data_IF_128061232708
#
_entry.id   IF_128061232708
#
_cell.length_a   1.000
_cell.length_b   1.000
_cell.length_c   1.000
_cell.angle_alpha   90.00
_cell.angle_beta   90.00
_cell.angle_gamma   90.00
#
_symmetry.space_group_name_H-M   'P 1'
#
loop_
_entity.id
_entity.type
_entity.pdbx_description
1 polymer ?
#
# COMPACT_ATOMS: atom_id res chain seq x y z
N UNK A 1 -11.38 19.35 -9.44
CA UNK A 1 -11.27 18.54 -8.51
C UNK A 1 -12.16 19.13 -6.88
N UNK A 2 -11.05 20.15 -6.52
CA UNK A 2 -11.42 20.66 -5.04
C UNK A 2 -12.74 21.08 -4.87
N UNK A 3 -12.90 22.01 -6.41
CA UNK A 3 -14.70 22.74 -6.08
C UNK A 3 -15.85 21.72 -5.66
N UNK A 4 -15.75 20.16 -6.77
CA UNK A 4 -16.21 18.75 -6.27
C UNK A 4 -16.32 18.41 -5.16
N UNK A 5 -15.11 18.23 -4.32
CA UNK A 5 -14.91 17.56 -3.30
C UNK A 5 -15.28 18.12 -2.30
N UNK A 6 -15.05 19.88 -1.87
CA UNK A 6 -15.62 21.05 -1.01
C UNK A 6 -16.96 21.27 -1.01
N UNK A 7 -17.68 20.92 -2.24
CA UNK A 7 -19.38 21.02 -2.36
C UNK A 7 -19.57 19.55 -1.57
N UNK A 8 -19.04 18.71 -1.78
CA UNK A 8 -19.67 17.30 -1.26
C UNK A 8 -19.15 16.96 0.52
N UNK A 9 -18.11 17.39 1.11
CA UNK A 9 -18.09 18.11 2.57
C UNK A 9 -18.64 19.07 2.91
N UNK A 10 -19.26 19.81 2.33
CA UNK A 10 -19.89 20.75 2.90
C UNK A 10 -21.53 20.27 3.29
N UNK A 11 -21.86 19.53 1.50
CA UNK A 11 -22.68 19.35 1.77
C UNK A 11 -23.42 18.02 2.76
N UNK A 12 -22.66 17.15 2.83
CA UNK A 12 -23.14 16.09 3.86
C UNK A 12 -22.01 15.95 5.08
N UNK A 13 -21.41 16.88 5.50
CA UNK A 13 -20.32 17.32 6.44
C UNK A 13 -19.53 16.22 6.86
N UNK A 14 -19.01 15.59 5.60
CA UNK A 14 -18.26 14.76 5.82
C UNK A 14 -16.81 14.41 6.41
N UNK A 15 -16.11 13.45 6.96
CA UNK A 15 -15.00 13.82 7.76
C UNK A 15 -13.66 13.79 6.62
N UNK A 16 -14.28 12.96 6.00
CA UNK A 16 -13.18 12.68 4.37
C UNK A 16 -14.29 12.98 2.71
N UNK A 17 -13.64 12.92 2.02
CA UNK A 17 -14.17 13.43 0.64
C UNK A 17 -12.99 12.86 -0.11
N UNK A 18 -13.10 12.20 -1.09
CA UNK A 18 -11.97 11.36 -1.92
C UNK A 18 -13.11 11.12 -3.41
N UNK A 19 -11.82 10.75 -4.56
CA UNK A 19 -12.02 10.73 -5.93
C UNK A 19 -11.63 9.83 -6.65
N UNK A 20 -11.76 9.39 -7.73
CA UNK A 20 -10.79 8.39 -8.44
C UNK A 20 -9.59 8.91 -9.08
N UNK A 21 -8.88 8.52 -9.87
CA UNK A 21 -7.72 8.61 -10.23
C UNK A 21 -7.54 8.29 -11.37
N UNK A 22 -7.11 8.96 -12.26
CA UNK A 22 -6.99 8.74 -13.87
C UNK A 22 -5.30 9.04 -14.11
N UNK A 23 -5.00 7.58 -14.78
CA UNK A 23 -3.06 7.22 -14.59
C UNK A 23 -3.06 8.03 -16.32
N UNK A 24 -3.06 8.95 -16.39
CA UNK A 24 -2.01 9.79 -17.65
C UNK A 24 -0.80 8.71 -18.00
N UNK A 25 -0.44 8.99 -19.22
CA UNK A 25 0.61 7.80 -20.10
C UNK A 25 0.76 6.69 -19.92
N UNK A 26 -0.57 5.83 -19.95
CA UNK A 26 -0.50 4.46 -20.08
C UNK A 26 0.71 3.61 -20.26
N UNK A 27 1.46 3.90 -21.39
CA UNK A 27 2.69 3.34 -21.23
C UNK A 27 3.54 2.92 -20.53
N UNK A 28 3.60 3.49 -19.47
CA UNK A 28 4.42 3.60 -18.17
C UNK A 28 3.77 2.78 -17.56
N UNK A 29 4.19 1.32 -17.26
CA UNK A 29 4.17 0.34 -16.18
C UNK A 29 3.47 1.06 -14.87
N UNK A 30 2.34 0.41 -13.82
CA UNK A 30 2.55 0.90 -12.59
C UNK A 30 3.42 -0.10 -12.31
N UNK A 31 3.98 0.56 -10.85
CA UNK A 31 4.76 -0.30 -10.23
C UNK A 31 4.10 -1.07 -9.22
N UNK A 32 2.67 -0.98 -8.73
CA UNK A 32 1.82 -1.60 -7.60
C UNK A 32 0.89 -1.06 -8.42
N UNK A 33 0.13 -2.24 -7.96
CA UNK A 33 -1.60 -2.32 -7.83
C UNK A 33 -2.54 -1.28 -8.08
N UNK A 34 -3.70 -1.19 -7.98
CA UNK A 34 -4.90 -0.55 -8.91
C UNK A 34 -5.08 0.87 -7.87
N UNK A 35 -4.87 1.86 -8.65
CA UNK A 35 -5.39 3.30 -7.84
C UNK A 35 -6.63 3.50 -7.37
N UNK A 36 -7.42 2.74 -8.06
CA UNK A 36 -8.66 2.95 -8.59
C UNK A 36 -9.40 2.09 -6.68
N UNK A 37 -10.28 2.94 -6.21
CA UNK A 37 -10.85 3.01 -5.36
C UNK A 37 -12.03 1.74 -5.18
N UNK A 38 -12.18 0.49 -4.23
CA UNK A 38 -12.67 -0.63 -4.67
C UNK A 38 -13.79 -0.56 -3.76
N UNK A 39 -14.67 0.33 -3.38
CA UNK A 39 -15.85 0.63 -2.54
C UNK A 39 -16.93 1.50 -3.77
N UNK A 40 -18.25 0.91 -3.66
CA UNK A 40 -19.20 1.85 -4.38
C UNK A 40 -19.22 3.71 -3.63
N UNK A 41 -18.85 4.38 -4.91
CA UNK A 41 -19.88 5.78 -4.77
C UNK A 41 -21.02 5.79 -3.61
N UNK A 42 -20.93 7.38 -3.06
CA UNK A 42 -22.06 7.67 -2.05
C UNK A 42 -21.45 8.25 -0.91
N UNK A 43 -22.13 8.30 0.17
CA UNK A 43 -21.94 8.72 1.15
C UNK A 43 -22.38 7.43 2.10
N UNK A 44 -21.20 7.62 3.10
CA UNK A 44 -21.22 6.89 4.49
C UNK A 44 -20.88 6.98 5.39
N UNK A 45 -22.07 6.97 6.14
CA UNK A 45 -22.33 6.86 7.93
C UNK A 45 -21.17 6.23 8.75
N UNK A 46 -20.62 6.44 9.88
CA UNK A 46 -20.22 5.81 10.79
C UNK A 46 -20.65 4.07 10.44
N UNK A 47 -21.55 3.86 10.61
CA UNK A 47 -22.11 2.28 11.17
C UNK A 47 -21.91 1.56 9.38
N UNK A 48 -21.87 2.42 8.00
CA UNK A 48 -21.75 1.81 6.60
C UNK A 48 -20.13 1.73 6.88
N UNK A 49 -19.57 2.50 7.23
CA UNK A 49 -17.65 2.55 7.18
C UNK A 49 -17.24 1.21 7.91
N UNK A 50 -17.91 1.06 8.87
CA UNK A 50 -17.50 -0.51 10.11
C UNK A 50 -18.49 -1.42 9.38
N UNK A 51 -19.09 -1.70 8.48
CA UNK A 51 -19.72 -2.93 7.97
C UNK A 51 -19.20 -2.83 6.54
N UNK A 52 -19.34 -1.95 5.85
CA UNK A 52 -18.85 -2.03 4.33
C UNK A 52 -17.29 -1.31 3.71
N UNK A 53 -16.66 -0.82 4.59
CA UNK A 53 -15.44 -0.19 4.23
C UNK A 53 -14.42 -0.36 5.02
N UNK A 54 -14.53 -0.03 6.59
CA UNK A 54 -12.64 -0.75 7.11
C UNK A 54 -12.94 -2.33 7.30
N UNK A 55 -13.66 -3.04 6.73
CA UNK A 55 -13.47 -4.66 7.04
C UNK A 55 -12.21 -4.87 5.27
N UNK A 56 -12.51 -4.21 4.67
CA UNK A 56 -11.79 -4.11 3.20
C UNK A 56 -10.58 -3.17 2.67
N UNK A 57 -10.41 -1.70 3.94
CA UNK A 57 -9.78 -0.89 3.39
C UNK A 57 -8.28 -1.01 3.18
N UNK A 58 -8.17 -1.96 3.77
CA UNK A 58 -6.56 -2.34 3.04
C UNK A 58 -6.41 -3.37 2.67
N UNK A 59 -7.21 -4.66 2.69
CA UNK A 59 -7.02 -5.94 2.15
C UNK A 59 -8.63 -6.24 1.63
N UNK A 60 -8.96 -5.88 0.13
CA UNK A 60 -10.18 -6.58 -0.47
C UNK A 60 -10.43 -8.16 -0.36
N UNK A 61 -9.68 -9.22 0.13
CA UNK A 61 -9.67 -10.63 -0.16
C UNK A 61 -8.73 -10.73 -1.47
N UNK A 62 -8.16 -9.94 -1.80
CA UNK A 62 -7.53 -9.51 -3.33
C UNK A 62 -5.86 -9.92 -3.02
N UNK A 63 -5.18 -9.87 -3.10
CA UNK A 63 -3.89 -9.45 -2.91
C UNK A 63 -3.38 -8.47 -4.01
N UNK A 64 -2.52 -7.29 -3.17
CA UNK A 64 -2.17 -6.30 -3.95
C UNK A 64 -3.33 -5.35 -4.42
N UNK A 65 -4.75 -6.06 -4.18
CA UNK A 65 -5.96 -4.78 -4.24
C UNK A 65 -6.48 -4.10 -2.88
N UNK A 66 -5.90 -2.49 -2.33
CA UNK A 66 -6.66 -2.09 -1.87
C UNK A 66 -8.12 -1.56 -1.88
N UNK A 67 -8.81 -1.60 -0.64
CA UNK A 67 -10.00 -1.46 -0.22
C UNK A 67 -10.15 0.25 -1.25
N UNK A 68 -9.43 1.11 -0.08
CA UNK A 68 -9.37 2.16 -0.04
C UNK A 68 -7.18 2.46 -0.33
N UNK A 69 -6.84 3.32 -1.54
CA UNK A 69 -5.83 2.97 -1.86
C UNK A 69 -5.03 4.26 -0.78
N UNK A 70 -4.12 4.03 -0.36
CA UNK A 70 -3.61 4.85 1.07
C UNK A 70 -2.79 6.43 0.77
N UNK A 71 -2.82 6.74 -0.78
CA UNK A 71 -2.37 8.14 -0.89
C UNK A 71 -3.40 9.34 -0.43
N UNK A 72 -2.24 10.12 -0.11
CA UNK A 72 -3.24 11.28 0.34
C UNK A 72 -4.05 12.30 -1.08
N UNK A 73 -3.60 12.42 -1.74
CA UNK A 73 -3.17 13.92 -3.12
C UNK A 73 -4.62 13.09 -3.76
N UNK A 74 -5.42 12.40 -3.46
CA UNK A 74 -7.34 12.28 -3.85
C UNK A 74 -8.04 12.75 -3.02
N UNK A 75 -8.00 12.77 -1.75
CA UNK A 75 -8.71 13.08 -0.87
C UNK A 75 -8.58 14.44 -0.25
N UNK A 76 -9.42 14.67 0.94
CA UNK A 76 -9.40 15.85 1.08
C UNK A 76 -10.29 16.04 2.61
N UNK A 77 -10.05 15.86 3.66
CA UNK A 77 -9.75 16.00 5.02
C UNK A 77 -10.20 17.17 5.90
N UNK A 78 -11.12 16.49 6.81
CA UNK A 78 -11.32 17.58 8.06
C UNK A 78 -9.97 18.15 8.64
N UNK A 79 -8.99 18.98 8.74
CA UNK A 79 -7.99 19.70 9.27
C UNK A 79 -7.78 19.28 10.73
N UNK A 80 -8.91 19.67 11.55
CA UNK A 80 -8.50 19.03 12.94
C UNK A 80 -8.11 17.50 13.06
N UNK A 81 -8.59 16.54 12.68
CA UNK A 81 -8.59 15.45 12.51
C UNK A 81 -7.24 14.86 12.10
N UNK A 82 -7.42 15.26 10.84
CA UNK A 82 -5.99 15.17 9.70
C UNK A 82 -4.49 15.56 10.67
N UNK A 83 -4.55 16.90 11.39
CA UNK A 83 -3.43 17.56 12.13
C UNK A 83 -2.52 16.01 13.17
N UNK A 84 -3.29 15.78 13.71
CA UNK A 84 -2.77 14.68 14.61
C UNK A 84 -2.45 13.80 14.01
N UNK A 85 -2.87 13.01 12.97
CA UNK A 85 -2.59 12.02 12.60
C UNK A 85 -1.02 12.12 11.32
N UNK A 86 -0.90 13.51 10.72
CA UNK A 86 0.15 13.73 9.87
C UNK A 86 1.17 14.19 10.70
N UNK A 87 1.08 14.84 12.02
CA UNK A 87 2.18 14.78 13.16
C UNK A 87 2.68 13.35 13.86
N UNK A 88 1.80 12.57 13.63
CA UNK A 88 2.52 11.79 14.26
C UNK A 88 3.36 10.55 13.50
N UNK A 89 3.31 10.49 12.34
CA UNK A 89 3.83 10.43 11.33
C UNK A 89 5.78 10.42 11.33
N UNK A 90 6.67 9.84 11.59
CA UNK A 90 7.62 9.79 12.02
C UNK A 90 8.51 10.14 10.85
N UNK A 91 9.44 11.04 10.97
CA UNK A 91 10.55 11.67 9.96
C UNK A 91 10.79 10.69 8.89
N UNK A 92 11.10 9.52 9.64
CA UNK A 92 11.88 8.44 9.30
C UNK A 92 11.19 7.69 7.98
N UNK A 93 9.88 7.90 8.05
CA UNK A 93 8.62 7.09 7.17
C UNK A 93 8.92 8.02 5.97
N UNK A 94 9.68 8.10 4.84
CA UNK A 94 9.69 8.48 3.72
C UNK A 94 9.10 7.13 2.47
N UNK A 95 8.12 5.46 3.05
CA UNK A 95 8.05 5.08 1.91
C UNK A 95 7.45 4.85 2.77
N UNK A 96 5.52 5.02 2.12
CA UNK A 96 4.24 4.27 2.90
C UNK A 96 3.64 5.38 4.10
N UNK A 97 4.66 6.37 4.31
CA UNK A 97 3.98 7.85 4.71
C UNK A 97 2.17 8.29 4.84
N UNK A 98 1.69 8.27 3.57
CA UNK A 98 0.43 7.79 3.41
C UNK A 98 -0.35 7.23 4.12
N UNK A 99 0.33 5.92 4.71
CA UNK A 99 -0.65 5.06 5.01
C UNK A 99 -0.39 4.55 5.98
N UNK A 100 0.80 5.69 6.90
CA UNK A 100 0.41 5.87 8.44
C UNK A 100 -0.37 7.19 8.62
N UNK A 101 -0.32 8.12 7.95
CA UNK A 101 -1.60 8.95 7.98
C UNK A 101 -3.14 8.99 7.63
N UNK A 102 -3.28 7.83 6.48
CA UNK A 102 -4.44 8.20 6.00
C UNK A 102 -5.50 6.45 6.87
N UNK A 103 -4.71 5.73 6.71
CA UNK A 103 -5.06 4.72 7.49
C UNK A 103 -5.98 4.56 9.36
N UNK A 104 -5.21 5.33 9.95
CA UNK A 104 -5.37 5.41 11.00
C UNK A 104 -6.20 7.04 11.13
N UNK A 105 -6.21 7.75 10.73
CA UNK A 105 -7.62 9.10 10.28
C UNK A 105 -8.61 8.38 9.68
N UNK A 106 -8.85 7.52 8.76
CA UNK A 106 -9.64 6.85 8.29
C UNK A 106 -10.38 5.93 9.14
N UNK A 107 -10.25 5.18 10.17
CA UNK A 107 -11.06 4.82 11.40
C UNK A 107 -11.08 5.74 12.36
N UNK A 108 -11.33 7.12 12.35
CA UNK A 108 -11.73 8.27 13.34
C UNK A 108 -12.35 8.91 12.68
N UNK A 109 -12.86 8.10 11.49
CA UNK A 109 -13.73 9.02 10.35
C UNK A 109 -15.51 8.52 10.89
N UNK A 110 -16.57 9.57 11.17
CA UNK A 110 -17.78 8.91 11.51
C UNK A 110 -18.52 9.57 10.14
N UNK A 111 -17.72 10.06 8.77
CA UNK A 111 -18.47 10.02 7.91
C UNK A 111 -17.30 9.99 6.80
N UNK A 112 -17.37 9.31 5.47
CA UNK A 112 -17.14 9.66 4.16
C UNK A 112 -17.87 9.97 2.99
N UNK A 113 -17.43 10.80 1.93
CA UNK A 113 -18.14 10.78 0.84
C UNK A 113 -16.96 9.89 -0.60
N UNK A 114 -17.43 9.29 -1.06
CA UNK A 114 -16.67 9.01 -2.66
C UNK A 114 -17.39 9.49 -3.76
N UNK A 115 -16.42 10.32 -4.84
CA UNK A 115 -17.17 10.59 -5.94
C UNK A 115 -16.91 10.20 -6.88
N UNK A 116 -17.67 8.77 -6.90
CA UNK A 116 -17.36 7.83 -7.92
C UNK A 116 -17.24 8.34 -9.47
N UNK A 117 -16.72 7.64 -10.22
CA UNK A 117 -17.18 7.92 -11.73
C UNK A 117 -16.54 9.17 -12.14
N UNK A 118 -15.76 9.99 -10.85
CA UNK A 118 -15.28 11.36 -10.98
C UNK A 118 -13.50 11.61 -10.73
N UNK A 119 -13.01 10.79 -12.00
CA UNK A 119 -11.24 10.71 -12.08
C UNK A 119 -11.00 11.78 -12.16
N UNK A 120 -11.20 12.53 -11.18
CA UNK A 120 -10.75 14.25 -10.73
C UNK A 120 -9.40 14.51 -10.51
N UNK A 121 -8.13 13.84 -10.65
CA UNK A 121 -7.06 13.63 -10.20
C UNK A 121 -6.31 13.02 -11.27
N UNK A 122 -5.58 13.36 -12.16
CA UNK A 122 -4.97 13.22 -13.33
C UNK A 122 -3.14 12.77 -12.90
N UNK A 123 -2.79 11.37 -12.47
CA UNK A 123 -1.87 11.12 -12.03
C UNK A 123 -0.76 10.71 -13.23
N UNK A 124 0.40 11.94 -13.57
CA UNK A 124 0.86 11.95 -14.30
C UNK A 124 2.11 10.58 -13.83
N UNK A 125 2.21 9.61 -14.78
CA UNK A 125 3.39 8.29 -14.77
C UNK A 125 5.07 8.99 -15.84
N UNK A 126 5.95 8.75 -14.92
CA UNK A 126 7.22 9.29 -15.25
C UNK A 126 8.05 8.40 -14.88
N UNK A 127 9.16 8.05 -15.68
CA UNK A 127 9.86 7.03 -15.85
C UNK A 127 11.11 7.59 -14.26
N UNK A 128 11.03 8.70 -13.87
CA UNK A 128 11.94 9.59 -13.25
C UNK A 128 11.32 9.27 -11.75
N UNK A 129 9.93 9.07 -11.60
CA UNK A 129 9.40 8.75 -10.27
C UNK A 129 9.88 8.00 -9.25
N UNK A 130 10.49 8.59 -7.96
CA UNK A 130 11.05 7.34 -6.98
C UNK A 130 10.47 6.44 -6.72
N UNK A 131 8.73 5.68 -7.15
CA UNK A 131 8.45 4.59 -6.72
C UNK A 131 9.10 3.01 -8.40
N UNK A 132 9.91 4.36 -9.42
CA UNK A 132 10.31 3.35 -10.32
C UNK A 132 11.81 3.51 -10.54
N UNK A 133 12.40 4.56 -9.82
CA UNK A 133 13.77 4.44 -8.96
C UNK A 133 14.01 3.21 -8.01
N UNK A 134 15.34 3.10 -7.73
CA UNK A 134 16.02 2.10 -6.74
C UNK A 134 16.41 2.99 -5.68
N UNK A 135 15.78 2.81 -4.41
CA UNK A 135 15.86 3.30 -3.27
C UNK A 135 16.56 2.36 -1.84
N UNK A 136 17.81 3.08 -1.63
CA UNK A 136 18.72 2.29 -1.00
C UNK A 136 18.25 2.25 0.52
N UNK A 137 16.94 3.26 0.99
CA UNK A 137 16.38 3.05 2.11
C UNK A 137 15.22 2.64 2.35
N UNK A 138 14.88 2.42 1.64
CA UNK A 138 13.84 1.41 1.22
C UNK A 138 13.21 0.33 2.61
N UNK A 139 14.04 -0.59 2.80
CA UNK A 139 13.97 -1.37 3.59
C UNK A 139 13.93 -0.99 5.20
N UNK A 140 14.83 0.51 5.34
CA UNK A 140 15.05 0.67 6.53
C UNK A 140 13.53 1.69 7.06
N UNK A 141 13.24 2.01 5.45
CA UNK A 141 11.46 2.84 6.33
C UNK A 141 10.79 1.91 6.00
N UNK A 142 10.58 0.53 5.60
CA UNK A 142 9.59 -0.14 5.74
C UNK A 142 9.62 -0.76 7.69
N UNK A 143 10.74 -1.14 7.68
CA UNK A 143 10.73 -1.24 9.04
C UNK A 143 10.21 -0.26 10.19
N UNK A 144 10.56 0.93 9.94
CA UNK A 144 10.09 1.86 10.60
C UNK A 144 8.72 2.28 10.62
N UNK A 145 8.17 2.14 9.31
CA UNK A 145 6.69 1.85 9.22
C UNK A 145 5.97 1.06 9.69
N UNK A 146 6.56 -0.72 9.63
CA UNK A 146 6.26 -1.57 10.38
C UNK A 146 5.83 -1.52 11.85
N UNK A 147 6.93 -0.43 12.52
CA UNK A 147 6.86 -0.22 14.37
C UNK A 147 5.82 0.71 14.19
N UNK A 148 5.48 1.79 13.61
CA UNK A 148 4.52 2.96 13.52
C UNK A 148 3.00 1.79 13.53
N UNK A 149 3.02 1.40 12.52
CA UNK A 149 1.43 0.43 11.80
C UNK A 149 1.42 -0.14 13.16
N UNK A 150 2.09 -1.11 13.82
CA UNK A 150 1.67 -2.24 14.89
C UNK A 150 1.59 -1.41 15.88
N UNK A 151 1.56 -0.36 16.56
CA UNK A 151 1.15 0.64 17.95
C UNK A 151 0.86 1.84 17.27
N UNK A 152 -0.12 0.91 16.18
CA UNK A 152 -1.36 2.47 15.66
C UNK A 152 -2.94 1.78 16.42
N UNK A 153 -3.67 3.14 16.02
CA UNK A 153 -5.63 2.23 15.88
C UNK A 153 -5.68 1.20 15.34
N UNK A 154 -4.85 1.01 13.82
CA UNK A 154 -5.45 0.00 13.23
C UNK A 154 -4.76 -1.34 14.10
N UNK A 155 -3.90 -1.21 14.56
CA UNK A 155 -3.48 -2.81 15.31
C UNK A 155 -4.36 -3.15 16.32
N UNK A 156 -4.44 -1.80 16.98
CA UNK A 156 -5.83 -2.53 18.02
C UNK A 156 -6.82 -2.38 17.58
N UNK A 157 -7.73 -2.73 16.25
CA UNK A 157 -8.92 -2.48 15.68
C UNK A 157 -9.13 -3.94 15.79
N UNK A 158 -10.72 -4.40 15.43
CA UNK A 158 -10.91 -5.56 14.84
C UNK A 158 -10.93 -5.55 13.24
N UNK A 159 -9.54 -4.69 12.99
CA UNK A 159 -9.44 -4.85 11.82
C UNK A 159 -7.59 -4.90 11.34
N UNK A 160 -7.37 -5.17 12.33
CA UNK A 160 -5.80 -5.37 12.78
C UNK A 160 -5.12 -6.81 11.69
N UNK A 161 -6.10 -7.79 11.27
CA UNK A 161 -5.95 -8.97 10.50
C UNK A 161 -5.22 -8.06 9.10
N UNK A 162 -5.51 -7.16 8.79
CA UNK A 162 -5.24 -6.50 7.11
C UNK A 162 -3.46 -5.84 7.06
N UNK A 163 -3.07 -6.02 8.78
CA UNK A 163 -2.11 -5.03 8.64
C UNK A 163 -0.79 -6.16 8.09
N UNK A 164 -1.11 -7.58 8.28
CA UNK A 164 -0.47 -8.98 7.68
C UNK A 164 -0.04 -8.78 6.41
N UNK A 165 -0.70 -8.33 5.73
CA UNK A 165 -0.99 -8.48 4.09
C UNK A 165 -0.65 -7.47 3.80
N UNK A 166 -0.46 -6.05 4.21
CA UNK A 166 -0.25 -5.08 4.03
C UNK A 166 1.38 -5.19 4.21
N UNK A 167 2.10 -5.67 5.28
CA UNK A 167 3.25 -5.93 5.51
C UNK A 167 4.32 -7.19 4.71
N UNK A 168 3.04 -8.12 4.18
CA UNK A 168 3.51 -9.29 3.11
C UNK A 168 3.87 -8.41 1.78
N UNK A 169 3.11 -7.66 1.77
CA UNK A 169 3.06 -6.81 0.66
C UNK A 169 4.11 -5.74 0.49
N UNK A 170 4.58 -5.17 1.44
CA UNK A 170 5.96 -4.28 1.66
C UNK A 170 6.82 -5.15 1.63
N UNK A 171 7.24 -6.22 2.18
CA UNK A 171 8.12 -7.25 1.71
C UNK A 171 8.33 -7.48 0.60
N UNK A 172 7.82 -7.70 -0.10
CA UNK A 172 7.58 -7.93 -1.41
C UNK A 172 8.51 -7.08 -2.39
N UNK A 173 8.02 -5.93 -2.11
CA UNK A 173 7.85 -4.55 -2.66
C UNK A 173 9.65 -4.50 -2.61
N UNK A 174 10.25 -4.81 -1.08
CA UNK A 174 11.70 -3.91 -0.42
C UNK A 174 12.30 -5.43 -1.75
N UNK A 175 11.99 -6.39 -1.35
CA UNK A 175 12.72 -7.84 -2.08
C UNK A 175 12.62 -6.98 -3.75
N UNK A 176 11.65 -6.69 -4.45
CA UNK A 176 11.84 -5.79 -5.91
C UNK A 176 12.24 -5.18 -5.88
N UNK A 177 12.58 -4.42 -4.99
CA UNK A 177 13.52 -3.03 -4.89
C UNK A 177 14.75 -3.31 -4.94
N UNK A 178 15.59 -3.92 -4.29
CA UNK A 178 16.80 -4.59 -4.62
C UNK A 178 16.84 -4.92 -5.71
N UNK A 179 16.19 -5.67 -6.36
CA UNK A 179 16.29 -6.00 -8.01
C UNK A 179 15.87 -5.19 -8.81
N UNK A 180 16.03 -4.12 -8.60
CA UNK A 180 15.79 -3.06 -9.77
C UNK A 180 16.85 -2.86 -10.78
N UNK A 181 16.77 -2.14 -11.67
CA UNK A 181 17.88 -2.62 -12.76
C UNK A 181 19.25 -1.49 -12.13
N UNK A 182 18.66 0.00 -11.59
CA UNK A 182 19.25 1.42 -11.09
C UNK A 182 20.11 0.90 -10.08
N UNK A 183 19.98 -0.74 -9.08
CA UNK A 183 20.63 -0.83 -8.27
C UNK A 183 21.91 -1.44 -8.72
N UNK A 184 23.31 -0.93 -8.99
CA UNK A 184 24.01 -1.42 -8.86
C UNK A 184 25.05 -2.05 -8.43
N UNK A 185 24.45 -2.21 -6.98
CA UNK A 185 25.17 -3.05 -5.87
C UNK A 185 26.08 -4.32 -6.59
N UNK A 186 26.58 -5.45 -6.03
CA UNK A 186 27.06 -6.44 -6.36
C UNK A 186 26.46 -7.74 -6.02
N UNK A 187 25.76 -8.66 -7.11
CA UNK A 187 24.76 -9.38 -6.54
C UNK A 187 24.78 -10.28 -5.84
N UNK A 188 25.64 -10.50 -4.79
CA UNK A 188 26.42 -10.83 -3.52
C UNK A 188 25.52 -10.44 -1.94
N UNK A 189 26.00 -8.97 -2.88
CA UNK A 189 25.15 -7.73 -1.60
C UNK A 189 23.51 -7.87 -1.59
N UNK A 190 22.94 -7.52 -2.76
CA UNK A 190 21.53 -7.45 -3.00
C UNK A 190 20.75 -8.96 -2.25
N UNK A 191 21.85 -10.45 -2.32
CA UNK A 191 21.64 -11.47 -1.83
C UNK A 191 21.47 -11.29 -0.28
N UNK A 192 22.46 -11.02 0.37
CA UNK A 192 22.43 -10.29 1.93
C UNK A 192 21.14 -9.55 1.92
N UNK A 193 20.74 -8.27 1.38
CA UNK A 193 19.72 -7.21 1.81
C UNK A 193 18.50 -8.21 1.54
N UNK A 194 18.23 -8.81 0.73
CA UNK A 194 16.90 -9.41 0.85
C UNK A 194 16.89 -10.85 1.63
N UNK A 195 18.00 -11.45 2.15
CA UNK A 195 18.44 -12.47 3.32
C UNK A 195 17.45 -11.71 4.68
N UNK A 196 17.77 -10.19 4.62
CA UNK A 196 17.61 -9.19 5.85
C UNK A 196 16.22 -9.43 6.10
N UNK A 197 15.35 -9.09 4.84
CA UNK A 197 14.41 -8.75 4.66
C UNK A 197 13.15 -10.10 4.54
N UNK A 198 14.06 -11.06 4.44
CA UNK A 198 13.19 -12.22 4.59
C UNK A 198 13.44 -12.73 6.31
N UNK A 199 14.54 -12.70 6.90
CA UNK A 199 15.20 -12.52 7.77
C UNK A 199 14.06 -11.90 9.05
N UNK A 200 13.59 -10.43 8.98
CA UNK A 200 12.69 -9.72 9.16
C UNK A 200 11.47 -10.47 9.11
N UNK A 201 11.09 -11.05 8.32
CA UNK A 201 9.65 -10.94 7.74
C UNK A 201 9.35 -12.37 8.72
N UNK A 202 10.16 -13.13 9.17
CA UNK A 202 10.02 -14.18 10.12
C UNK A 202 10.24 -14.03 11.30
N UNK A 203 11.19 -12.49 11.66
CA UNK A 203 10.98 -12.73 13.00
C UNK A 203 9.65 -11.94 13.46
N UNK A 204 9.25 -10.79 12.49
CA UNK A 204 7.82 -10.27 12.91
C UNK A 204 6.68 -11.01 12.68
N UNK A 205 6.71 -12.41 12.28
CA UNK A 205 5.57 -13.48 11.93
C UNK A 205 4.69 -13.06 10.90
N UNK A 206 4.64 -11.83 10.14
CA UNK A 206 3.50 -11.90 9.41
C UNK A 206 3.16 -12.24 8.63
N UNK A 207 4.23 -12.97 7.88
CA UNK A 207 3.95 -13.88 6.50
C UNK A 207 3.07 -15.22 7.07
N UNK A 208 2.96 -15.50 7.92
CA UNK A 208 2.42 -16.94 8.91
C UNK A 208 1.04 -16.41 9.14
N UNK A 209 0.85 -15.24 9.88
CA UNK A 209 -0.30 -14.87 10.09
C UNK A 209 -1.27 -14.34 8.47
N UNK A 210 -0.78 -14.51 7.38
CA UNK A 210 -1.52 -13.86 6.03
C UNK A 210 -1.80 -15.47 5.56
N UNK A 211 -2.99 -15.29 5.43
CA UNK A 211 -3.49 -16.07 4.12
C UNK A 211 -2.97 -16.44 3.07
N UNK A 212 -1.97 -17.55 3.31
CA UNK A 212 -1.16 -17.53 1.53
C UNK A 212 -1.99 -18.43 0.55
N UNK A 213 -2.61 -19.39 1.08
CA UNK A 213 -3.63 -20.35 0.42
C UNK A 213 -4.50 -19.71 -0.65
N UNK A 214 -5.28 -19.01 -0.43
CA UNK A 214 -5.70 -17.83 -1.21
C UNK A 214 -5.28 -17.40 -2.15
N UNK A 215 -3.91 -17.35 -2.26
CA UNK A 215 -3.48 -16.74 -3.12
C UNK A 215 -2.77 -17.50 -4.85
N UNK A 216 -2.54 -16.44 -5.75
CA UNK A 216 -2.16 -17.33 -7.02
C UNK A 216 -0.90 -18.03 -6.38
N UNK A 217 -0.57 -18.84 -7.10
CA UNK A 217 0.43 -19.94 -7.26
C UNK A 217 2.02 -19.38 -6.96
N UNK A 218 2.50 -18.51 -7.83
CA UNK A 218 3.11 -18.03 -8.03
C UNK A 218 3.84 -16.95 -6.46
N UNK A 219 2.34 -16.32 -6.12
CA UNK A 219 2.51 -15.73 -4.84
C UNK A 219 3.04 -16.48 -3.60
N UNK A 220 1.64 -17.89 -3.55
CA UNK A 220 2.38 -18.82 -2.95
C UNK A 220 3.98 -19.12 -2.85
N UNK A 221 4.14 -19.22 -3.48
CA UNK A 221 5.26 -20.05 -3.79
C UNK A 221 6.82 -18.77 -3.84
N UNK A 222 6.20 -17.75 -4.25
CA UNK A 222 6.97 -16.63 -3.13
C UNK A 222 7.21 -15.89 -2.00
N UNK A 223 6.29 -15.99 -1.37
CA UNK A 223 5.33 -16.09 0.21
C UNK A 223 6.83 -17.53 1.04
N UNK A 224 6.44 -18.88 0.76
CA UNK A 224 7.02 -20.10 1.21
C UNK A 224 8.49 -19.76 0.78
N UNK A 225 9.28 -18.86 -0.21
CA UNK A 225 10.57 -18.70 -0.42
C UNK A 225 11.43 -17.88 0.53
N UNK A 226 10.15 -16.63 1.30
CA UNK A 226 10.66 -15.74 1.96
C UNK A 226 10.66 -16.30 3.18
N UNK A 227 9.85 -17.13 3.74
CA UNK A 227 9.79 -17.71 4.71
C UNK A 227 10.64 -19.00 5.07
N UNK A 228 11.28 -19.91 3.64
CA UNK A 228 12.78 -20.42 4.02
C UNK A 228 14.05 -19.85 3.93
N UNK A 229 13.91 -18.06 3.83
CA UNK A 229 14.89 -17.45 3.59
C UNK A 229 15.79 -18.22 2.32
N UNK A 230 14.96 -18.39 1.57
CA UNK A 230 15.70 -18.60 0.05
C UNK A 230 16.46 -17.53 -1.12
N UNK A 231 17.24 -16.21 -0.50
CA UNK A 231 17.61 -15.11 -1.32
C UNK A 231 17.76 -15.48 -3.29
N UNK A 232 18.59 -16.50 -3.47
CA UNK A 232 19.09 -16.87 -4.81
C UNK A 232 17.71 -17.33 -5.25
N UNK A 233 16.53 -17.84 -4.97
CA UNK A 233 15.26 -18.53 -5.52
C UNK A 233 14.42 -17.37 -5.78
N UNK A 234 14.16 -16.71 -4.79
CA UNK A 234 13.36 -15.22 -4.68
C UNK A 234 13.76 -14.54 -6.07
N UNK A 235 15.24 -14.23 -6.01
CA UNK A 235 15.73 -13.56 -7.36
C UNK A 235 15.35 -14.11 -8.70
N UNK A 236 15.74 -15.61 -8.63
CA UNK A 236 15.11 -16.40 -9.91
C UNK A 236 13.70 -16.24 -10.08
N UNK A 237 12.71 -16.66 -9.34
CA UNK A 237 11.41 -16.28 -9.32
C UNK A 237 10.77 -14.99 -9.60
N UNK A 238 11.63 -13.73 -9.64
CA UNK A 238 11.06 -12.18 -9.35
C UNK A 238 11.51 -11.93 -11.19
N UNK A 239 12.47 -12.80 -11.63
CA UNK A 239 13.15 -11.88 -12.77
C UNK A 239 12.45 -13.18 -14.12
N UNK A 240 12.29 -14.09 -13.64
CA UNK A 240 10.96 -15.59 -14.37
C UNK A 240 9.85 -14.65 -15.16
N UNK A 241 8.91 -14.16 -13.82
CA UNK A 241 7.77 -13.17 -13.94
C UNK A 241 8.06 -11.87 -15.30
N UNK A 242 8.88 -11.02 -13.96
CA UNK A 242 9.32 -10.13 -15.11
C UNK A 242 9.50 -10.48 -16.41
N UNK A 243 10.35 -11.82 -16.65
CA UNK A 243 10.67 -11.78 -18.16
C UNK A 243 9.06 -12.43 -18.68
N UNK A 244 8.83 -13.17 -18.28
CA UNK A 244 6.65 -12.95 -18.70
C UNK A 244 6.16 -12.20 -19.22
N UNK A 245 6.19 -11.21 -17.86
CA UNK A 245 5.50 -9.83 -18.48
C UNK A 245 6.07 -9.07 -19.34
N UNK A 246 6.89 -9.14 -20.05
CA UNK A 246 7.47 -8.33 -21.13
C UNK A 246 6.70 -8.73 -22.37
N UNK A 247 6.55 -10.32 -22.09
CA UNK A 247 6.46 -11.19 -23.70
C UNK A 247 4.99 -11.31 -23.69
N UNK A 248 3.88 -11.37 -22.87
CA UNK A 248 2.98 -11.57 -22.69
C UNK A 248 1.83 -10.21 -22.51
N UNK A 249 2.57 -8.79 -22.97
CA UNK A 249 1.89 -7.60 -22.36
C UNK A 249 1.93 -7.27 -24.00
#
# INVERSE_FOLDING_TARGET
MYEHMVNAMEKYNCDMVMCDVEHENKSVPLSSGSTHINISGGYYNREQLENNVFPKMIYTGVFYKFGIYPVIWNKLYKREKLIKHQMAVDDDIRTGEDAACVYPYLLECDSLYFLENLSLYHYRRSRTQMTVSYDSSYFDCFKSLYEFLSNSSIANSPYSNQLEYYYSYLAKTAISNELKKANSVPIKTKLNHIREICTFADEKGFIDKTDISSLPFFHRMYFKLIKRNRPFLLTVCINIVRFWQRFFR
#
